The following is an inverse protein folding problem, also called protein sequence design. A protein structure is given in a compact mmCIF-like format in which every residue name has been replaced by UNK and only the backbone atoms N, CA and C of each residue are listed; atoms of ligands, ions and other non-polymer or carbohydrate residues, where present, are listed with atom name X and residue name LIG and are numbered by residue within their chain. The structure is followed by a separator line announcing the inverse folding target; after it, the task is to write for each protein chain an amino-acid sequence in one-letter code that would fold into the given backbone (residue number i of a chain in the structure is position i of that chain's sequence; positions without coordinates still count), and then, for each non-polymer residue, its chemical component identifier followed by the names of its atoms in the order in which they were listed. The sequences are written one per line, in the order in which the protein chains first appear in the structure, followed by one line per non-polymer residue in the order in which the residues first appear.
data_IF_789482207244
#
_entry.id   IF_789482207244
#
_cell.length_a   1.000
_cell.length_b   1.000
_cell.length_c   1.000
_cell.angle_alpha   90.00
_cell.angle_beta   90.00
_cell.angle_gamma   90.00
#
_symmetry.space_group_name_H-M   'P 1'
#
loop_
_entity.id
_entity.type
_entity.pdbx_description
1 polymer ?
#
# COMPACT_ATOMS: atom_id res chain seq x y z
N UNK A 1 -35.18 -15.42 -11.94
CA UNK A 1 -34.14 -14.78 -10.54
C UNK A 1 -33.11 -14.43 -11.35
N UNK A 2 -33.75 -13.44 -12.47
CA UNK A 2 -32.51 -12.68 -13.42
C UNK A 2 -32.30 -11.21 -14.00
N UNK A 3 -31.87 -10.39 -12.32
CA UNK A 3 -31.38 -9.23 -12.41
C UNK A 3 -30.79 -8.71 -11.29
N UNK A 4 -29.70 -9.50 -10.92
CA UNK A 4 -28.66 -9.14 -9.87
C UNK A 4 -27.15 -8.90 -11.16
N UNK A 5 -27.25 -8.94 -11.66
CA UNK A 5 -25.46 -8.97 -12.70
C UNK A 5 -25.78 -7.60 -13.55
N UNK A 6 -26.57 -6.79 -13.61
CA UNK A 6 -26.48 -5.24 -13.98
C UNK A 6 -25.39 -4.19 -13.42
N UNK A 7 -24.83 -4.46 -12.37
CA UNK A 7 -24.62 -3.30 -11.39
C UNK A 7 -23.19 -3.20 -11.74
N UNK A 8 -22.11 -3.62 -12.28
CA UNK A 8 -21.10 -3.18 -12.94
C UNK A 8 -21.34 -2.79 -14.63
N UNK A 9 -22.15 -1.55 -14.13
CA UNK A 9 -22.32 -0.42 -15.62
C UNK A 9 -20.64 0.10 -15.48
N UNK A 10 -20.52 -0.02 -17.15
CA UNK A 10 -19.48 0.40 -17.81
C UNK A 10 -18.48 1.50 -16.88
N UNK A 11 -19.39 2.32 -16.59
CA UNK A 11 -18.84 3.94 -15.41
C UNK A 11 -17.85 3.51 -14.72
N UNK A 12 -18.42 2.61 -14.11
CA UNK A 12 -17.11 1.90 -12.45
C UNK A 12 -16.02 1.65 -12.98
N UNK A 13 -16.23 0.67 -13.94
CA UNK A 13 -14.39 0.07 -14.44
C UNK A 13 -13.99 1.42 -14.99
N UNK A 14 -14.81 2.18 -15.77
CA UNK A 14 -14.20 3.40 -16.85
C UNK A 14 -13.74 4.44 -15.57
N UNK A 15 -14.22 4.85 -14.52
CA UNK A 15 -13.71 5.32 -12.99
C UNK A 15 -12.56 4.31 -12.74
N UNK A 16 -12.63 3.22 -12.51
CA UNK A 16 -11.24 2.97 -11.95
C UNK A 16 -10.13 2.74 -13.01
N UNK A 17 -10.34 2.70 -14.09
CA UNK A 17 -9.50 2.69 -15.85
C UNK A 17 -8.86 3.95 -15.59
N UNK A 18 -9.80 5.25 -16.01
CA UNK A 18 -9.27 6.57 -15.58
C UNK A 18 -8.92 7.32 -14.66
N UNK A 19 -8.91 6.65 -13.80
CA UNK A 19 -8.18 7.43 -12.11
C UNK A 19 -7.24 6.67 -11.85
N UNK A 20 -7.13 5.15 -12.32
CA UNK A 20 -5.83 4.68 -11.93
C UNK A 20 -4.86 4.38 -13.25
N UNK A 21 -5.45 3.89 -14.60
CA UNK A 21 -4.83 3.60 -15.46
C UNK A 21 -4.23 4.77 -16.01
N UNK A 22 -5.48 5.98 -15.92
CA UNK A 22 -4.83 7.51 -16.81
C UNK A 22 -3.58 7.80 -16.20
N UNK A 23 -3.75 7.78 -14.39
CA UNK A 23 -2.72 8.62 -13.96
C UNK A 23 -1.34 7.48 -14.16
N UNK A 24 -1.54 6.40 -13.80
CA UNK A 24 -0.46 5.66 -14.42
C UNK A 24 -0.03 5.61 -15.93
N UNK A 25 -0.36 6.09 -16.40
CA UNK A 25 0.20 6.23 -18.03
C UNK A 25 0.32 7.49 -17.94
N UNK A 26 -0.40 8.52 -17.40
CA UNK A 26 0.26 9.77 -17.32
C UNK A 26 1.60 10.26 -16.94
N UNK A 27 1.80 9.84 -15.52
CA UNK A 27 2.72 9.68 -14.43
C UNK A 27 3.58 8.88 -15.12
N UNK A 28 3.46 7.85 -15.50
CA UNK A 28 4.77 6.88 -16.23
C UNK A 28 5.32 7.77 -17.63
N UNK A 29 4.51 8.23 -18.53
CA UNK A 29 4.68 8.72 -19.90
C UNK A 29 5.44 9.86 -19.52
N UNK A 30 5.00 10.66 -18.24
CA UNK A 30 5.87 11.86 -17.83
C UNK A 30 7.24 11.23 -17.30
N UNK A 31 7.01 10.59 -16.35
CA UNK A 31 8.58 10.06 -16.19
C UNK A 31 9.98 9.46 -17.45
N UNK A 32 9.06 8.69 -18.53
CA UNK A 32 9.58 8.34 -19.51
C UNK A 32 9.63 8.86 -20.45
N UNK A 33 8.88 10.38 -20.72
CA UNK A 33 8.72 11.11 -21.49
C UNK A 33 10.77 12.06 -20.79
N UNK A 34 10.12 12.61 -19.50
CA UNK A 34 11.50 12.86 -18.87
C UNK A 34 13.13 12.04 -19.05
N UNK A 35 13.02 11.00 -18.87
CA UNK A 35 14.14 9.73 -18.52
C UNK A 35 14.86 10.28 -20.33
N UNK A 36 13.84 9.94 -21.39
CA UNK A 36 14.22 9.81 -23.26
C UNK A 36 14.74 11.11 -23.36
N UNK A 37 14.10 12.41 -22.36
CA UNK A 37 14.88 13.92 -22.81
C UNK A 37 15.46 14.05 -22.82
N UNK A 38 16.14 13.75 -21.18
CA UNK A 38 16.52 14.29 -20.08
C UNK A 38 18.02 13.61 -19.51
N UNK A 39 17.67 12.51 -19.75
CA UNK A 39 18.52 11.23 -19.13
C UNK A 39 18.44 11.11 -17.91
N UNK A 40 18.86 10.50 -17.48
CA UNK A 40 18.63 9.41 -16.14
C UNK A 40 18.78 10.79 -14.73
N UNK A 41 19.23 11.69 -14.98
CA UNK A 41 18.63 12.91 -14.07
C UNK A 41 17.49 13.40 -13.82
N UNK A 42 16.11 12.78 -13.32
CA UNK A 42 15.26 13.16 -12.53
C UNK A 42 15.41 13.34 -11.21
N UNK A 43 15.94 14.86 -11.16
CA UNK A 43 16.57 15.09 -9.52
C UNK A 43 15.29 15.44 -9.34
N UNK A 44 14.50 14.86 -8.59
CA UNK A 44 13.26 14.71 -8.09
C UNK A 44 13.73 15.27 -6.86
N UNK A 45 13.37 16.99 -6.72
CA UNK A 45 13.15 17.70 -5.63
C UNK A 45 12.48 16.84 -4.15
N UNK A 46 13.27 16.91 -3.25
CA UNK A 46 12.59 16.81 -1.75
C UNK A 46 11.50 16.54 -1.74
N UNK A 47 10.57 18.02 -2.47
CA UNK A 47 9.49 18.36 -2.62
C UNK A 47 8.20 18.02 -2.88
N UNK A 48 8.84 17.32 -4.60
CA UNK A 48 7.55 16.69 -5.10
C UNK A 48 7.54 15.56 -4.58
N UNK A 49 7.96 14.92 -4.16
CA UNK A 49 7.96 13.89 -3.38
C UNK A 49 6.81 13.84 -1.87
N UNK A 50 7.07 14.89 -1.27
CA UNK A 50 6.17 15.17 -0.42
C UNK A 50 4.85 15.01 -0.37
N UNK A 51 4.61 15.78 -1.61
CA UNK A 51 3.33 16.19 -2.44
C UNK A 51 2.65 15.12 -2.84
N UNK A 52 3.30 14.39 -3.60
CA UNK A 52 2.55 13.07 -3.85
C UNK A 52 2.23 11.87 -2.53
N UNK A 53 3.31 11.66 -1.28
CA UNK A 53 3.02 11.09 -0.32
C UNK A 53 1.45 11.48 0.57
N UNK A 54 1.58 13.22 0.49
CA UNK A 54 0.03 13.50 1.00
C UNK A 54 -0.93 13.54 -0.18
N UNK A 55 -1.00 13.36 -1.32
CA UNK A 55 -2.04 13.42 -2.44
C UNK A 55 -2.54 11.92 -2.61
N UNK A 56 -1.68 10.89 -2.34
CA UNK A 56 -1.99 9.67 -2.44
C UNK A 56 -1.77 8.90 -1.14
N UNK A 57 -0.67 8.57 -0.50
CA UNK A 57 -0.40 7.61 0.89
C UNK A 57 -1.26 7.77 2.02
N UNK A 58 -1.35 9.64 2.31
CA UNK A 58 -1.92 10.25 3.91
C UNK A 58 -3.30 10.33 3.97
N UNK A 59 -3.86 10.16 2.76
CA UNK A 59 -5.39 10.08 3.19
C UNK A 59 -5.88 8.42 3.23
N UNK A 60 -4.99 7.57 2.33
CA UNK A 60 -5.36 6.18 3.13
C UNK A 60 -5.17 6.17 4.62
N UNK A 61 -3.88 6.16 5.22
CA UNK A 61 -3.87 5.98 6.70
C UNK A 61 -5.22 6.51 6.87
N UNK A 62 -5.42 8.16 7.08
CA UNK A 62 -6.03 8.57 7.81
C UNK A 62 -8.04 8.10 7.39
N UNK A 63 -8.04 7.63 6.64
CA UNK A 63 -9.62 6.70 6.32
C UNK A 63 -9.16 5.31 7.42
N UNK A 64 -8.28 5.11 7.04
CA UNK A 64 -8.53 3.16 8.03
C UNK A 64 -8.48 3.96 9.40
N UNK A 65 -7.52 4.93 9.98
CA UNK A 65 -8.14 5.12 11.04
C UNK A 65 -9.23 6.04 11.75
N UNK A 66 -10.15 6.71 10.66
CA UNK A 66 -11.35 7.00 11.01
C UNK A 66 -12.31 6.34 10.86
N UNK A 67 -12.25 5.43 10.10
CA UNK A 67 -13.15 4.12 9.83
C UNK A 67 -12.90 2.90 11.13
N UNK A 68 -11.92 2.67 11.36
CA UNK A 68 -11.67 2.11 12.71
C UNK A 68 -11.65 2.55 14.15
N UNK A 69 -11.86 3.79 14.30
CA UNK A 69 -11.87 4.70 15.17
C UNK A 69 -13.70 5.12 15.38
N UNK A 70 -14.45 5.22 14.68
CA UNK A 70 -15.61 5.43 14.59
C UNK A 70 -16.36 4.06 14.55
N UNK A 71 -15.97 3.16 14.71
CA UNK A 71 -16.72 2.05 14.69
C UNK A 71 -16.32 1.25 15.99
N UNK A 72 -16.84 1.80 17.30
CA UNK A 72 -16.92 1.37 18.31
C UNK A 72 -17.23 -1.02 18.66
N UNK A 73 -18.22 -0.88 17.85
CA UNK A 73 -18.10 -2.54 18.11
C UNK A 73 -16.73 -3.37 17.40
N UNK A 74 -16.42 -2.94 16.30
CA UNK A 74 -14.67 -3.08 15.73
C UNK A 74 -13.76 -2.79 16.66
N UNK A 75 -13.60 -1.82 17.20
CA UNK A 75 -12.60 -1.61 18.13
C UNK A 75 -13.03 -2.13 20.38
N UNK A 76 -13.73 -2.63 20.20
CA UNK A 76 -14.01 -3.24 21.03
C UNK A 76 -13.91 -4.79 20.75
N UNK A 77 -13.87 -5.62 19.75
CA UNK A 77 -13.76 -6.68 19.57
C UNK A 77 -12.12 -6.52 19.73
N UNK A 78 -11.46 -5.60 19.11
CA UNK A 78 -10.03 -5.47 18.79
C UNK A 78 -8.68 -4.58 19.52
N UNK A 79 -9.32 -4.68 20.92
CA UNK A 79 -8.91 -3.45 22.19
C UNK A 79 -7.70 -3.47 22.16
N UNK A 80 -6.94 -4.73 21.51
CA UNK A 80 -5.04 -5.08 21.50
C UNK A 80 -4.52 -3.70 20.75
N UNK A 81 -5.41 -3.84 19.45
CA UNK A 81 -4.79 -3.27 18.39
C UNK A 81 -5.49 -1.38 18.39
N UNK A 82 -6.69 -1.22 19.14
CA UNK A 82 -7.02 0.32 19.25
C UNK A 82 -6.41 0.72 20.71
N UNK A 83 -6.19 0.42 21.00
CA UNK A 83 -5.26 0.78 22.79
C UNK A 83 -4.38 0.68 23.40
N UNK A 84 -4.24 -1.24 23.26
CA UNK A 84 -2.57 -1.50 23.69
C UNK A 84 -1.16 -1.25 23.27
N UNK A 85 -1.54 -1.62 21.40
CA UNK A 85 -0.37 -1.80 20.62
C UNK A 85 0.09 -0.13 20.70
N UNK A 86 -0.92 1.21 20.18
CA UNK A 86 -0.76 2.43 20.27
C UNK A 86 0.22 2.71 21.18
N UNK A 87 -0.49 2.15 22.72
CA UNK A 87 0.70 2.72 23.93
C UNK A 87 1.67 1.51 24.16
N UNK A 88 1.99 0.71 23.49
CA UNK A 88 3.09 -0.32 23.54
C UNK A 88 4.19 0.51 22.75
N UNK A 89 4.08 0.82 21.80
CA UNK A 89 5.04 1.85 20.70
C UNK A 89 5.24 2.99 21.22
N UNK A 90 4.59 4.36 21.50
CA UNK A 90 4.59 5.26 22.29
C UNK A 90 5.76 5.11 23.18
N UNK A 91 5.09 3.62 24.50
CA UNK A 91 6.47 3.57 25.60
C UNK A 91 7.79 2.83 25.43
N UNK A 92 7.80 2.32 24.39
CA UNK A 92 9.21 2.21 23.64
C UNK A 92 9.54 3.10 22.93
N UNK A 93 8.71 4.07 22.24
CA UNK A 93 9.73 5.15 21.88
C UNK A 93 10.18 6.01 22.62
N UNK A 94 9.48 6.59 23.88
CA UNK A 94 9.71 6.88 24.59
C UNK A 94 10.91 6.30 25.86
N UNK A 95 11.23 5.13 26.05
CA UNK A 95 12.01 4.55 26.51
C UNK A 95 13.50 4.52 25.50
N UNK A 96 13.15 4.25 24.19
CA UNK A 96 14.36 4.94 23.38
C UNK A 96 14.61 6.25 23.34
N UNK A 97 13.97 7.21 23.63
CA UNK A 97 14.11 8.91 23.64
C UNK A 97 15.17 8.98 25.42
N UNK A 98 14.78 8.03 26.16
CA UNK A 98 15.04 8.60 27.83
C UNK A 98 16.74 7.65 27.76
N UNK A 99 16.38 6.44 27.27
CA UNK A 99 17.79 5.90 27.25
C UNK A 99 18.99 6.12 26.26
N UNK A 100 18.85 7.10 25.17
CA UNK A 100 19.23 7.02 24.05
C UNK A 100 19.66 6.31 23.05
N UNK A 101 18.77 5.00 23.61
CA UNK A 101 18.87 3.48 22.61
C UNK A 101 18.73 3.64 21.17
N UNK A 102 20.09 3.92 20.68
CA UNK A 102 20.06 4.00 19.03
C UNK A 102 19.05 2.59 18.05
N UNK A 103 20.11 1.51 18.84
CA UNK A 103 19.65 0.21 18.21
C UNK A 103 18.03 -0.37 18.39
N UNK A 104 17.79 0.27 19.57
CA UNK A 104 16.16 -0.26 19.30
C UNK A 104 15.19 0.46 18.39
N UNK A 105 15.61 1.61 18.22
CA UNK A 105 14.75 2.58 17.07
C UNK A 105 14.95 2.03 15.65
N UNK A 106 16.31 1.66 14.94
CA UNK A 106 16.97 0.57 13.93
C UNK A 106 15.96 -0.28 14.00
N UNK A 107 15.42 -1.22 15.33
CA UNK A 107 15.07 -2.93 15.54
C UNK A 107 13.36 -2.79 15.16
N UNK A 108 13.09 -1.30 15.65
CA UNK A 108 11.64 -0.74 14.98
C UNK A 108 11.58 0.02 13.77
N UNK A 109 12.25 0.37 13.28
CA UNK A 109 12.43 0.92 11.89
C UNK A 109 12.54 -0.14 10.93
N UNK A 110 13.31 -1.55 11.39
CA UNK A 110 13.41 -3.03 10.14
C UNK A 110 12.05 -3.28 10.33
N UNK A 111 11.78 -3.40 11.60
CA UNK A 111 10.03 -4.33 11.98
C UNK A 111 8.95 -3.73 11.01
N UNK A 112 9.22 -2.17 10.87
CA UNK A 112 7.96 -1.40 10.46
C UNK A 112 8.00 -1.50 9.19
N UNK A 113 9.75 -1.84 8.32
CA UNK A 113 9.61 -1.97 6.84
C UNK A 113 9.61 -3.03 6.59
N UNK A 114 9.81 -4.59 7.36
CA UNK A 114 9.21 -5.76 6.55
C UNK A 114 7.94 -5.84 7.49
N UNK A 115 7.20 -5.37 7.88
CA UNK A 115 5.67 -4.69 8.59
C UNK A 115 5.12 -4.29 6.99
N UNK A 116 5.90 -3.70 6.52
CA UNK A 116 5.26 -2.49 5.32
C UNK A 116 5.29 -3.22 4.16
N UNK A 117 5.93 -4.04 3.76
CA UNK A 117 6.30 -4.72 2.73
C UNK A 117 5.16 -6.02 2.25
N UNK A 118 5.21 -6.81 3.95
CA UNK A 118 4.17 -7.67 4.37
C UNK A 118 2.92 -6.81 3.98
N UNK A 119 2.77 -5.76 3.94
CA UNK A 119 1.26 -5.25 4.44
C UNK A 119 1.00 -4.87 2.53
N UNK A 120 1.83 -4.56 2.49
CA UNK A 120 1.68 -4.10 0.44
C UNK A 120 1.13 -5.20 -0.18
N UNK A 121 1.61 -6.18 0.01
CA UNK A 121 1.91 -7.50 -0.58
C UNK A 121 0.39 -8.60 -0.30
N UNK A 122 0.07 -8.43 1.00
CA UNK A 122 -1.58 -8.85 1.43
C UNK A 122 -2.45 -7.72 1.03
N UNK A 123 -2.28 -6.97 0.69
CA UNK A 123 -3.28 -5.75 0.31
C UNK A 123 -3.56 -5.52 -1.05
N UNK A 124 -2.33 -6.00 -2.18
CA UNK A 124 -2.55 -5.64 -3.29
C UNK A 124 -3.03 -7.47 -3.50
N UNK A 125 -2.79 -8.48 -2.94
CA UNK A 125 -3.32 -9.85 -2.78
C UNK A 125 -5.11 -9.18 -2.64
N UNK A 126 -5.46 -9.27 -1.89
CA UNK A 126 -6.87 -8.96 -1.33
C UNK A 126 -7.34 -7.82 -2.83
N UNK A 127 -7.05 -6.76 -3.44
CA UNK A 127 -7.37 -6.29 -4.20
C UNK A 127 -7.37 -7.38 -5.48
N UNK A 128 -6.47 -7.97 -5.93
CA UNK A 128 -6.29 -8.73 -6.97
C UNK A 128 -7.59 -10.27 -6.71
N UNK A 129 -7.72 -10.63 -5.48
CA UNK A 129 -8.91 -11.57 -5.18
C UNK A 129 -10.20 -10.97 -5.29
N UNK A 130 -10.48 -9.46 -5.10
CA UNK A 130 -11.82 -8.68 -4.88
C UNK A 130 -12.15 -8.37 -6.46
N UNK A 131 -11.01 -8.18 -7.46
CA UNK A 131 -11.16 -7.60 -8.69
C UNK A 131 -11.68 -8.82 -9.79
N UNK A 132 -11.37 -10.03 -9.31
CA UNK A 132 -11.43 -11.14 -10.06
C UNK A 132 -13.19 -11.61 -9.88
N UNK A 133 -13.42 -11.46 -8.93
CA UNK A 133 -15.25 -11.24 -8.53
C UNK A 133 -15.55 -12.98 -8.64
N UNK A 134 -15.15 -13.70 -8.07
CA UNK A 134 -15.19 -14.95 -7.69
C UNK A 134 -14.30 -16.29 -8.59
N UNK A 135 -13.72 -15.49 -9.46
CA UNK A 135 -13.31 -16.50 -10.73
C UNK A 135 -12.02 -16.99 -10.33
N UNK A 136 -11.82 -17.34 -9.38
CA UNK A 136 -10.39 -17.56 -8.77
C UNK A 136 -10.45 -19.05 -8.08
N UNK A 137 -9.96 -20.18 -8.67
CA UNK A 137 -9.58 -21.41 -8.12
C UNK A 137 -9.15 -21.06 -6.30
N UNK A 138 -9.09 -22.03 -5.42
CA UNK A 138 -8.23 -22.28 -4.24
C UNK A 138 -6.35 -22.56 -4.60
N UNK A 139 -6.01 -22.82 -5.74
CA UNK A 139 -4.81 -23.11 -5.71
C UNK A 139 -4.38 -21.79 -6.54
N UNK A 140 -5.27 -20.72 -7.35
CA UNK A 140 -5.27 -19.74 -8.43
C UNK A 140 -4.77 -18.74 -7.20
N UNK A 141 -5.54 -19.00 -6.17
CA UNK A 141 -5.53 -17.96 -5.09
C UNK A 141 -4.56 -18.08 -4.28
N UNK A 142 -3.80 -19.64 -4.14
CA UNK A 142 -2.99 -20.07 -3.23
C UNK A 142 -1.35 -19.50 -3.99
N UNK A 143 -1.35 -19.85 -5.19
CA UNK A 143 -0.19 -19.18 -6.10
C UNK A 143 0.35 -18.12 -6.41
N UNK A 144 -0.95 -16.96 -6.55
CA UNK A 144 -1.59 -15.37 -6.47
C UNK A 144 -0.58 -14.89 -5.01
N UNK A 145 -0.90 -15.44 -3.93
CA UNK A 145 -0.56 -15.25 -2.43
C UNK A 145 1.07 -15.03 -2.30
N UNK A 146 1.34 -16.83 -2.70
CA UNK A 146 3.09 -17.32 -2.75
C UNK A 146 3.57 -16.24 -3.42
N UNK A 147 3.16 -16.01 -4.34
CA UNK A 147 3.78 -14.87 -5.66
C UNK A 147 4.28 -13.43 -5.16
N UNK A 148 3.12 -12.62 -4.34
CA UNK A 148 2.83 -11.73 -3.78
C UNK A 148 4.02 -11.68 -2.48
N UNK A 149 3.87 -12.43 -1.76
CA UNK A 149 5.02 -12.84 -0.67
C UNK A 149 6.20 -13.36 -0.52
N UNK A 150 6.64 -13.79 -1.95
CA UNK A 150 8.22 -14.18 -2.82
C UNK A 150 8.51 -12.92 -2.92
N UNK A 151 8.00 -11.81 -3.74
CA UNK A 151 7.87 -10.00 -4.17
C UNK A 151 7.98 -9.63 -3.21
N UNK A 152 7.53 -9.63 -2.03
CA UNK A 152 7.71 -8.64 -0.82
C UNK A 152 8.97 -9.04 -0.09
N UNK A 153 9.34 -10.44 0.02
CA UNK A 153 10.36 -10.54 0.30
C UNK A 153 12.13 -10.20 -0.32
N UNK A 154 11.15 -10.17 -1.74
CA UNK A 154 12.58 -9.80 -2.64
C UNK A 154 12.87 -8.31 -2.46
N UNK A 155 11.54 -7.50 -2.89
CA UNK A 155 11.43 -6.23 -2.27
C UNK A 155 12.25 -5.45 -0.95
N UNK A 156 11.81 -6.16 0.13
CA UNK A 156 12.79 -6.10 1.41
C UNK A 156 14.13 -6.52 1.23
N UNK A 157 14.92 -7.50 0.66
CA UNK A 157 16.14 -7.61 0.73
C UNK A 157 16.71 -7.06 -0.56
N UNK A 158 15.75 -6.51 -1.45
CA UNK A 158 16.59 -5.62 -2.62
C UNK A 158 16.99 -4.28 -1.95
N UNK A 159 15.99 -3.33 -1.03
CA UNK A 159 16.03 -2.54 0.07
C UNK A 159 17.69 -2.48 0.70
N UNK A 160 17.74 -3.64 1.15
CA UNK A 160 18.60 -3.84 1.96
C UNK A 160 20.66 -3.85 1.32
N UNK A 161 19.81 -4.04 -0.03
CA UNK A 161 21.38 -4.24 -0.85
C UNK A 161 21.63 -2.96 -1.73
N UNK A 162 21.13 -2.12 -1.25
CA UNK A 162 21.78 -0.43 -2.31
C UNK A 162 21.84 0.54 -0.93
N UNK A 163 22.82 1.36 -1.05
CA UNK A 163 23.05 2.57 -0.21
C UNK A 163 22.06 3.76 -0.73
N UNK A 164 20.26 3.85 -0.68
CA UNK A 164 19.69 4.91 -0.91
C UNK A 164 20.08 5.95 0.01
N UNK A 165 20.51 6.56 -0.44
CA UNK A 165 20.70 8.27 0.22
C UNK A 165 19.42 9.05 0.61
N UNK A 166 18.14 8.13 -0.52
CA UNK A 166 16.82 9.01 -0.85
C UNK A 166 16.19 8.56 0.52
N UNK A 167 16.60 7.55 1.37
CA UNK A 167 15.47 7.43 2.21
C UNK A 167 14.63 8.19 3.29
N UNK A 168 13.32 7.94 2.79
CA UNK A 168 12.61 8.86 4.10
C UNK A 168 13.41 9.53 5.15
N UNK A 169 14.22 10.45 5.15
CA UNK A 169 14.42 11.30 6.74
C UNK A 169 16.31 10.57 6.68
N UNK A 170 16.94 10.40 5.73
CA UNK A 170 18.81 9.73 5.52
C UNK A 170 18.70 8.84 6.61
N UNK A 171 17.60 7.81 6.82
CA UNK A 171 17.75 7.38 7.79
C UNK A 171 18.29 5.45 6.98
N UNK A 172 19.46 5.35 7.25
CA UNK A 172 20.06 3.91 6.48
C UNK A 172 19.44 2.52 7.00
N UNK A 173 18.95 1.70 6.71
CA UNK A 173 18.45 0.64 7.10
C UNK A 173 19.02 -0.63 6.52
N UNK A 174 20.14 -0.90 6.32
CA UNK A 174 20.95 -2.17 6.34
C UNK A 174 21.44 -3.08 7.31
N UNK A 175 20.83 -3.85 7.21
CA UNK A 175 20.31 -4.93 8.32
C UNK A 175 21.33 -6.37 8.23
N UNK A 176 21.27 -6.76 6.84
CA UNK A 176 22.06 -7.90 6.59
C UNK A 176 22.63 -7.56 4.83
N UNK A 177 23.85 -8.42 5.44
CA UNK A 177 24.33 -8.36 3.98
C UNK A 177 23.80 -9.67 3.23
N UNK A 178 22.96 -9.18 1.84
CA UNK A 178 22.06 -9.95 1.61
C UNK A 178 22.74 -10.29 0.22
N UNK A 179 22.74 -11.81 -0.12
CA UNK A 179 24.20 -12.24 -1.10
C UNK A 179 22.98 -11.75 -2.53
N UNK A 180 23.26 -11.07 -3.71
CA UNK A 180 22.35 -10.90 -5.04
C UNK A 180 21.23 -11.66 -5.24
N UNK A 181 22.20 -12.91 -5.05
CA UNK A 181 21.26 -14.44 -5.65
C UNK A 181 20.33 -15.04 -5.12
N UNK A 182 20.38 -14.28 -3.77
CA UNK A 182 18.86 -14.66 -2.86
C UNK A 182 18.00 -14.05 -2.91
N UNK A 183 18.01 -12.54 -3.01
CA UNK A 183 16.84 -11.47 -3.48
C UNK A 183 16.45 -12.11 -4.99
N UNK A 184 17.41 -12.52 -5.56
CA UNK A 184 16.93 -12.13 -7.47
C UNK A 184 16.19 -14.16 -7.66
N UNK A 185 16.38 -14.94 -6.77
CA UNK A 185 16.12 -16.49 -6.19
C UNK A 185 14.24 -16.18 -5.70
N UNK A 186 14.07 -15.02 -4.89
CA UNK A 186 12.59 -14.73 -4.56
C UNK A 186 12.01 -13.97 -5.59
N UNK A 187 12.67 -13.16 -6.64
CA UNK A 187 11.92 -12.61 -7.87
C UNK A 187 11.54 -13.76 -9.04
N UNK A 188 12.95 -14.79 -8.94
CA UNK A 188 12.06 -15.73 -9.65
C UNK A 188 11.17 -16.77 -9.53
N UNK A 189 11.31 -16.99 -7.87
CA UNK A 189 10.20 -17.84 -7.59
C UNK A 189 8.69 -16.86 -7.74
N UNK A 190 8.59 -15.67 -7.20
CA UNK A 190 7.30 -14.57 -7.82
C UNK A 190 7.09 -14.82 -9.13
N UNK A 191 7.73 -15.09 -9.75
CA UNK A 191 7.06 -14.93 -11.58
C UNK A 191 6.66 -16.70 -11.43
N UNK A 192 7.77 -17.28 -11.31
CA UNK A 192 7.53 -18.85 -11.35
C UNK A 192 5.53 -19.30 -10.66
N UNK A 193 5.59 -18.81 -9.24
CA UNK A 193 4.10 -18.62 -8.82
C UNK A 193 2.86 -17.91 -9.76
N UNK A 194 3.47 -16.96 -10.08
CA UNK A 194 2.20 -15.74 -11.05
C UNK A 194 2.07 -16.59 -12.26
N UNK A 195 3.18 -17.40 -12.88
CA UNK A 195 2.64 -17.89 -14.25
C UNK A 195 1.80 -19.14 -13.84
N UNK A 196 2.07 -20.03 -12.55
CA UNK A 196 1.46 -20.71 -12.10
C UNK A 196 -0.12 -20.21 -11.60
N UNK A 197 -0.51 -19.49 -11.29
CA UNK A 197 -1.58 -18.16 -11.07
C UNK A 197 -2.11 -18.54 -12.56
N UNK A 198 -1.56 -17.97 -13.55
CA UNK A 198 -1.92 -18.03 -14.79
C UNK A 198 -2.64 -19.06 -15.10
N UNK A 199 -2.27 -20.14 -15.46
CA UNK A 199 -2.39 -21.54 -15.73
C UNK A 199 -2.88 -21.97 -15.12
N UNK A 200 -3.74 -22.08 -13.90
CA UNK A 200 -4.66 -22.22 -13.03
C UNK A 200 -5.33 -21.67 -13.43
N UNK A 201 -5.90 -20.19 -13.26
CA UNK A 201 -7.14 -19.89 -13.81
C UNK A 201 -7.29 -19.77 -15.09
N UNK A 202 -6.64 -20.22 -16.05
CA UNK A 202 -6.87 -20.64 -17.31
C UNK A 202 -7.89 -21.90 -17.34
N UNK A 203 -7.41 -23.27 -16.91
CA UNK A 203 -7.72 -24.00 -16.68
C UNK A 203 -9.45 -24.15 -15.53
N UNK A 204 -9.30 -22.96 -14.98
CA UNK A 204 -10.24 -23.88 -13.80
C UNK A 204 -11.71 -23.07 -14.29
N UNK A 205 -11.63 -22.29 -15.24
CA UNK A 205 -12.64 -21.53 -15.92
C UNK A 205 -12.86 -21.85 -17.41
N UNK A 206 -13.29 -23.75 -17.48
CA UNK A 206 -13.36 -23.81 -18.77
C UNK A 206 -14.87 -23.50 -19.56
N UNK A 207 -15.75 -23.21 -18.87
CA UNK A 207 -16.54 -23.08 -19.15
C UNK A 207 -16.95 -21.31 -19.74
N UNK A 208 -16.14 -20.88 -19.09
CA UNK A 208 -16.37 -18.79 -19.32
C UNK A 208 -16.02 -18.62 -20.45
N UNK A 209 -16.27 -17.86 -21.18
CA UNK A 209 -15.32 -17.08 -22.54
C UNK A 209 -14.46 -17.06 -22.12
N UNK A 210 -13.22 -17.19 -23.65
CA UNK A 210 -12.35 -16.72 -23.73
C UNK A 210 -11.62 -15.19 -23.36
N UNK A 211 -12.44 -14.46 -23.83
CA UNK A 211 -12.70 -12.91 -23.21
C UNK A 211 -12.59 -12.72 -21.84
N UNK A 212 -13.78 -13.38 -21.71
CA UNK A 212 -13.94 -13.17 -19.55
C UNK A 212 -13.03 -14.24 -19.20
N UNK A 213 -11.94 -14.99 -19.67
CA UNK A 213 -10.87 -15.10 -18.90
C UNK A 213 -10.07 -14.39 -18.65
N UNK A 214 -9.62 -14.23 -19.87
CA UNK A 214 -8.48 -13.00 -20.32
C UNK A 214 -8.44 -11.98 -19.49
N UNK A 215 -9.64 -10.81 -19.57
CA UNK A 215 -10.18 -9.74 -18.70
C UNK A 215 -10.08 -9.79 -17.10
N UNK A 216 -10.82 -11.35 -17.02
CA UNK A 216 -10.27 -11.74 -15.47
C UNK A 216 -8.64 -11.47 -14.95
N UNK A 217 -7.92 -12.40 -15.80
CA UNK A 217 -6.70 -12.90 -15.85
C UNK A 217 -5.48 -10.98 -15.75
N UNK A 218 -6.13 -10.05 -16.84
CA UNK A 218 -5.26 -9.19 -17.00
C UNK A 218 -5.68 -8.15 -15.86
N UNK A 219 -6.92 -8.18 -15.09
CA UNK A 219 -7.36 -7.13 -14.32
C UNK A 219 -6.75 -7.73 -12.59
N UNK A 220 -6.95 -8.99 -12.35
CA UNK A 220 -6.07 -9.34 -11.13
C UNK A 220 -4.68 -9.12 -11.39
N UNK A 221 -4.15 -8.92 -12.42
CA UNK A 221 -2.56 -8.76 -12.79
C UNK A 221 -2.03 -7.73 -12.13
N UNK A 222 -3.42 -6.11 -12.62
CA UNK A 222 -2.75 -5.04 -12.57
C UNK A 222 -2.00 -4.83 -10.63
N UNK A 223 -2.79 -5.13 -9.95
CA UNK A 223 -2.23 -4.87 -8.54
C UNK A 223 -0.49 -5.54 -8.27
N UNK A 224 -0.32 -7.03 -8.66
CA UNK A 224 0.35 -7.78 -9.04
C UNK A 224 2.14 -6.61 -9.40
N UNK A 225 1.36 -6.16 -10.82
CA UNK A 225 2.42 -5.33 -11.88
C UNK A 225 3.21 -4.36 -11.21
N UNK A 226 1.80 -3.82 -10.51
CA UNK A 226 2.06 -2.51 -9.82
C UNK A 226 2.87 -2.54 -8.32
N UNK A 227 3.09 -3.91 -7.67
CA UNK A 227 3.97 -4.41 -6.60
C UNK A 227 5.42 -4.82 -6.92
N UNK A 228 5.83 -4.86 -8.24
CA UNK A 228 6.68 -5.47 -9.06
C UNK A 228 7.46 -4.37 -9.15
N UNK A 229 6.73 -3.32 -9.97
CA UNK A 229 7.14 -2.03 -10.41
C UNK A 229 7.48 -1.34 -9.01
N UNK A 230 7.01 -1.44 -7.87
CA UNK A 230 7.57 -0.91 -6.24
C UNK A 230 8.54 -1.30 -6.29
N UNK A 231 8.68 -2.71 -6.11
CA UNK A 231 9.59 -3.68 -5.40
C UNK A 231 10.92 -3.64 -6.07
N UNK A 232 10.77 -3.70 -7.32
CA UNK A 232 11.68 -3.44 -8.14
C UNK A 232 12.83 -2.46 -8.75
N UNK A 233 11.88 -1.21 -8.75
CA UNK A 233 12.61 -0.17 -9.38
C UNK A 233 13.14 0.78 -8.32
N UNK A 234 13.14 0.09 -6.75
CA UNK A 234 13.36 1.49 -5.94
C UNK A 234 14.96 1.80 -5.60
N UNK A 235 15.77 1.01 -6.27
CA UNK A 235 17.11 1.69 -6.48
C UNK A 235 17.30 2.94 -7.73
N UNK A 236 16.15 2.95 -8.34
CA UNK A 236 15.64 3.99 -9.59
C UNK A 236 15.36 5.47 -8.37
N UNK A 237 16.52 5.93 -8.51
CA UNK A 237 16.50 7.70 -8.14
C UNK A 237 15.09 8.25 -8.57
N UNK A 238 14.30 9.01 -7.71
CA UNK A 238 13.12 9.23 -8.05
C UNK A 238 11.78 8.71 -8.04
N UNK A 239 12.86 7.42 -8.65
CA UNK A 239 11.06 6.37 -8.95
C UNK A 239 10.16 5.88 -7.50
N UNK A 240 11.05 5.99 -6.24
CA UNK A 240 10.71 5.81 -4.96
C UNK A 240 9.14 6.97 -5.22
N UNK A 241 9.08 8.24 -5.28
CA UNK A 241 8.04 9.21 -5.48
C UNK A 241 6.87 8.46 -5.88
N UNK A 242 6.99 7.37 -7.18
CA UNK A 242 5.73 6.89 -7.73
C UNK A 242 5.17 5.66 -6.82
N UNK A 243 6.11 5.39 -6.04
CA UNK A 243 5.38 4.04 -5.51
C UNK A 243 4.39 4.67 -4.15
N UNK A 244 4.28 5.39 -3.80
CA UNK A 244 2.93 6.06 -3.03
C UNK A 244 1.79 6.19 -4.10
N UNK A 245 1.70 7.14 -5.41
CA UNK A 245 0.90 6.34 -6.03
C UNK A 245 0.33 5.31 -6.40
N UNK A 246 1.50 4.59 -7.42
CA UNK A 246 1.10 3.29 -8.05
C UNK A 246 -0.06 2.50 -6.48
N UNK A 247 0.76 2.03 -5.23
CA UNK A 247 -0.02 2.04 -4.05
C UNK A 247 -1.41 1.98 -3.61
N UNK A 248 -1.91 3.81 -4.02
CA UNK A 248 -2.87 4.23 -3.59
C UNK A 248 -4.08 3.61 -4.72
N UNK A 249 -3.26 3.81 -5.88
CA UNK A 249 -4.16 3.49 -6.99
C UNK A 249 -4.26 2.25 -7.05
N UNK A 250 -3.93 1.19 -6.82
CA UNK A 250 -4.11 -0.40 -6.53
C UNK A 250 -5.70 -0.46 -5.35
N UNK A 251 -5.56 0.47 -4.60
CA UNK A 251 -6.49 0.61 -3.26
C UNK A 251 -7.81 1.49 -3.66
N UNK A 252 -7.35 2.76 -4.56
CA UNK A 252 -8.40 3.62 -4.78
C UNK A 252 -10.16 2.51 -5.41
N UNK A 253 -10.20 2.00 -5.92
CA UNK A 253 -11.56 0.99 -6.20
C UNK A 253 -12.25 0.40 -5.05
N UNK A 254 -11.32 0.31 -4.10
CA UNK A 254 -11.86 -0.18 -2.78
C UNK A 254 -12.69 0.97 -1.79
N UNK A 255 -11.67 1.69 -1.62
CA UNK A 255 -12.34 2.84 -0.93
C UNK A 255 -13.61 3.60 -1.49
N UNK A 256 -13.07 3.87 -2.70
CA UNK A 256 -14.46 4.51 -3.00
C UNK A 256 -15.74 3.43 -3.22
N UNK A 257 -15.66 2.58 -3.72
CA UNK A 257 -16.63 1.65 -3.40
C UNK A 257 -17.15 1.29 -2.12
N UNK A 258 -16.14 1.16 -0.91
CA UNK A 258 -16.64 1.58 0.24
C UNK A 258 -17.25 2.60 0.99
N UNK A 259 -16.91 3.43 1.14
CA UNK A 259 -16.97 4.78 1.21
C UNK A 259 -18.31 5.26 0.13
N UNK A 260 -18.72 5.54 -0.98
CA UNK A 260 -20.05 5.13 -1.84
C UNK A 260 -20.90 4.39 -1.04
N UNK A 261 -20.79 3.65 -1.05
CA UNK A 261 -22.06 2.71 -0.20
C UNK A 261 -22.42 3.28 0.99
N UNK A 262 -21.48 3.50 2.13
CA UNK A 262 -21.57 3.53 3.07
C UNK A 262 -22.18 4.88 3.36
N UNK A 263 -22.24 6.31 2.27
CA UNK A 263 -22.35 7.72 2.36
C UNK A 263 -23.44 7.88 1.23
N UNK A 264 -24.69 8.02 1.54
CA UNK A 264 -26.00 8.26 1.14
C UNK A 264 -25.94 9.46 0.56
N UNK A 265 -24.97 10.68 1.13
CA UNK A 265 -24.70 11.76 1.28
C UNK A 265 -23.56 12.30 0.10
N UNK A 266 -23.74 12.98 -1.14
CA UNK A 266 -22.12 13.32 -1.56
C UNK A 266 -21.41 14.31 -0.64
N UNK A 267 -22.63 15.42 -0.18
CA UNK A 267 -21.74 16.29 0.37
C UNK A 267 -21.23 15.57 1.85
N UNK A 268 -21.82 15.25 1.97
CA UNK A 268 -21.32 14.32 3.60
C UNK A 268 -19.96 13.65 3.18
N UNK A 269 -19.99 13.13 1.82
CA UNK A 269 -18.72 12.33 1.72
C UNK A 269 -17.75 13.32 1.00
N UNK A 270 -17.89 14.70 0.56
CA UNK A 270 -16.75 15.49 -0.04
C UNK A 270 -16.22 16.45 1.20
N UNK A 271 -16.98 16.80 2.34
CA UNK A 271 -16.68 17.10 3.38
C UNK A 271 -15.76 15.91 4.46
N UNK A 272 -15.90 15.01 4.21
CA UNK A 272 -15.40 13.55 4.90
C UNK A 272 -13.75 13.57 4.05
N UNK A 273 -13.70 13.84 2.99
CA UNK A 273 -12.46 13.47 2.21
C UNK A 273 -11.86 14.72 2.42
N UNK A 274 -12.38 15.69 2.06
CA UNK A 274 -11.36 17.02 2.62
C UNK A 274 -10.75 17.58 4.06
N UNK A 275 -11.77 16.45 5.00
CA UNK A 275 -11.31 16.59 5.84
C UNK A 275 -10.12 15.99 5.95
N UNK A 276 -10.10 14.82 5.95
CA UNK A 276 -9.06 13.39 5.94
C UNK A 276 -7.94 14.19 5.14
N UNK A 277 -7.71 14.43 4.40
CA UNK A 277 -7.04 15.90 3.76
C UNK A 277 -6.71 16.65 4.25
N UNK A 278 -6.89 17.53 5.10
CA UNK A 278 -6.72 18.42 5.92
C UNK A 278 -5.71 17.79 6.67
N UNK A 279 -6.36 16.85 7.68
CA UNK A 279 -5.60 16.24 8.81
C UNK A 279 -4.45 15.71 8.06
N UNK A 280 -4.33 14.94 7.13
CA UNK A 280 -3.36 14.43 6.83
C UNK A 280 -1.74 15.69 6.42
N UNK A 281 -2.40 16.22 6.14
CA UNK A 281 -1.26 17.57 5.36
C UNK A 281 -0.84 18.03 6.90
N UNK A 282 -1.67 18.44 8.28
CA UNK A 282 -1.35 18.80 8.89
C UNK A 282 -0.29 18.05 9.83
N UNK A 283 -0.68 16.90 9.65
CA UNK A 283 0.07 15.56 10.95
C UNK A 283 0.94 15.26 9.80
N UNK A 284 1.39 15.06 8.70
CA UNK A 284 2.27 14.74 8.29
C UNK A 284 3.05 15.58 7.34
N UNK A 285 2.77 16.83 7.35
CA UNK A 285 4.21 17.65 7.14
C UNK A 285 4.01 18.96 7.60
N UNK A 286 2.27 19.45 8.29
CA UNK A 286 2.81 20.44 9.41
C UNK A 286 3.55 20.65 10.83
N UNK A 287 2.92 18.88 11.11
CA UNK A 287 3.68 18.50 12.64
C UNK A 287 5.21 18.36 12.45
N UNK A 288 6.29 17.58 11.36
CA UNK A 288 7.37 17.61 11.16
C UNK A 288 7.88 18.86 10.67
N UNK A 289 7.50 19.56 9.96
CA UNK A 289 7.55 21.24 9.76
C UNK A 289 8.23 22.21 11.20
N UNK A 290 6.50 21.68 11.59
CA UNK A 290 6.94 22.71 13.16
C UNK A 290 7.59 22.35 14.02
N UNK A 291 8.29 20.89 14.26
CA UNK A 291 8.99 20.50 15.02
C UNK A 291 10.68 20.62 13.92
N UNK A 292 11.02 20.38 13.28
CA UNK A 292 11.99 20.91 12.62
C UNK A 292 12.06 22.64 12.79
N UNK A 293 12.00 23.64 12.86
CA UNK A 293 11.55 24.55 13.44
C UNK A 293 11.91 25.00 14.60
N UNK A 294 11.44 24.33 15.46
CA UNK A 294 11.63 24.87 17.10
C UNK A 294 12.39 23.51 17.90
N UNK A 295 12.34 22.11 16.98
CA UNK A 295 13.32 21.14 18.08
C UNK A 295 14.25 20.68 16.87
N UNK A 296 14.86 21.41 16.00
CA UNK A 296 15.89 20.71 14.76
C UNK A 296 17.13 19.97 15.71
N UNK A 297 17.05 19.88 16.67
CA UNK A 297 18.17 18.67 17.09
C UNK A 297 17.94 17.24 17.52
N UNK A 298 16.09 17.16 17.69
CA UNK A 298 15.19 16.04 17.25
C UNK A 298 14.34 15.29 16.31
N UNK A 299 14.10 16.17 15.59
CA UNK A 299 13.40 16.15 14.22
C UNK A 299 13.81 15.03 13.41
N UNK A 300 14.79 14.81 13.16
CA UNK A 300 15.04 13.28 12.66
C UNK A 300 14.66 12.26 13.29
N UNK A 301 14.87 12.12 13.80
CA UNK A 301 14.36 11.14 15.13
C UNK A 301 12.92 11.15 15.76
N UNK A 302 12.76 12.29 15.92
CA UNK A 302 10.72 12.19 16.25
C UNK A 302 10.18 11.91 14.60
N UNK A 303 10.30 12.67 13.66
CA UNK A 303 9.99 11.96 12.39
C UNK A 303 10.00 10.33 11.76
N UNK A 304 11.10 10.13 11.87
CA UNK A 304 11.37 8.49 12.29
C UNK A 304 10.30 7.73 13.31
N UNK A 305 10.30 8.43 14.07
CA UNK A 305 9.67 7.59 15.16
C UNK A 305 7.96 7.87 14.97
N UNK A 306 7.84 8.72 14.19
CA UNK A 306 6.41 9.34 13.89
C UNK A 306 6.07 8.20 12.58
N UNK A 307 6.85 7.97 11.48
CA UNK A 307 7.24 7.32 10.93
C UNK A 307 6.59 5.62 10.90
N UNK A 308 7.04 5.42 12.07
CA UNK A 308 7.18 3.95 12.54
C UNK A 308 6.15 3.56 13.13
N UNK A 309 5.60 4.92 14.10
CA UNK A 309 3.89 4.21 14.69
C UNK A 309 3.18 4.61 14.00
N UNK A 310 2.63 4.78 12.62
CA UNK A 310 2.23 4.86 11.38
C UNK A 310 2.11 3.59 11.09
N UNK A 311 3.43 3.61 10.29
CA UNK A 311 3.29 1.92 9.75
C UNK A 311 3.13 0.62 10.48
N UNK A 312 3.60 0.73 11.92
CA UNK A 312 2.95 -0.80 12.43
C UNK A 312 1.80 -0.19 13.02
N UNK A 313 1.13 0.42 13.67
CA UNK A 313 -0.11 0.55 13.84
C UNK A 313 -1.59 0.58 12.93
N UNK A 314 -1.09 1.20 11.83
CA UNK A 314 -1.87 1.03 10.53
C UNK A 314 -2.09 -0.52 9.82
N UNK A 315 -0.54 -0.78 9.85
CA UNK A 315 -0.88 -2.33 9.39
C UNK A 315 -1.86 -3.22 10.32
N UNK A 316 -1.52 -3.23 11.58
CA UNK A 316 -2.95 -3.91 12.44
C UNK A 316 -4.33 -3.56 12.40
N UNK A 317 -4.30 -2.34 12.10
CA UNK A 317 -5.31 -1.32 11.78
C UNK A 317 -6.22 -1.83 10.44
N UNK A 318 -5.62 -2.04 9.98
CA UNK A 318 -5.78 -2.35 8.27
C UNK A 318 -6.16 -4.32 8.51
N UNK A 319 -5.31 -4.86 9.31
CA UNK A 319 -5.41 -6.32 9.31
C UNK A 319 -6.59 -7.16 10.11
N UNK A 320 -7.27 -5.86 10.71
CA UNK A 320 -8.25 -6.22 11.60
C UNK A 320 -9.92 -5.41 10.71
N UNK A 321 -9.51 -4.99 9.87
CA UNK A 321 -10.47 -3.83 9.60
C UNK A 321 -11.15 -4.67 8.41
N UNK A 322 -9.96 -4.44 7.14
CA UNK A 322 -10.58 -5.04 6.04
C UNK A 322 -10.31 -6.17 5.78
N UNK A 323 -10.88 -6.86 6.17
CA UNK A 323 -10.65 -8.59 6.49
C UNK A 323 -12.08 -8.94 5.69
N UNK A 324 -11.51 -9.75 4.15
CA UNK A 324 -12.42 -10.67 3.16
C UNK A 324 -13.27 -11.87 4.10
N UNK A 325 -12.69 -12.18 4.83
CA UNK A 325 -13.39 -13.36 5.78
C UNK A 325 -14.58 -12.47 6.65
N UNK A 326 -14.68 -11.29 7.42
CA UNK A 326 -15.88 -10.57 7.72
C UNK A 326 -16.88 -10.74 6.57
N UNK A 327 -17.77 -11.17 7.25
CA UNK A 327 -19.63 -11.21 6.39
C UNK A 327 -19.95 -9.47 6.11
N UNK A 328 -19.88 -8.90 6.92
CA UNK A 328 -19.83 -7.04 7.26
C UNK A 328 -19.22 -6.64 5.93
N UNK A 329 -18.10 -7.29 5.86
CA UNK A 329 -16.82 -6.51 4.67
C UNK A 329 -17.45 -6.92 3.06
N UNK A 330 -17.54 -7.95 3.54
CA UNK A 330 -18.03 -8.71 1.87
C UNK A 330 -19.41 -7.95 1.51
N UNK A 331 -20.32 -7.91 2.58
CA UNK A 331 -21.69 -7.16 2.29
C UNK A 331 -21.54 -5.79 1.33
N UNK A 332 -20.23 -4.86 2.52
CA UNK A 332 -19.91 -3.55 1.99
C UNK A 332 -19.79 -3.93 0.19
N UNK A 333 -18.70 -4.65 0.01
CA UNK A 333 -17.53 -4.53 -1.25
C UNK A 333 -18.57 -5.30 -2.66
N UNK A 334 -19.37 -6.60 -2.19
CA UNK A 334 -19.92 -7.43 -3.27
C UNK A 334 -21.30 -6.83 -2.78
N UNK A 335 -21.88 -6.92 -1.94
CA UNK A 335 -23.33 -6.57 -2.34
C UNK A 335 -23.88 -5.31 -3.82
#
# INVERSE_FOLDING_TARGET
MTKQLQFLNSKSLVHILMFGLLSIIVLSSLYLFNFANFGYQIKSSEKDVKWLLILFSYPHFIASYFWFYKNENLRQENRFVGKLLPLMIVGILVLIFTLQVSYLLQAMLIAAWILLFWHFAKQSYGCSVFLAEKNLTHNSKAYLLYSYLSLAGFGFLNIQRHESKVLLFKSYVRVFNVPEGFALSLLALSWILFIMFIVSSIKANQEQSKADKLKSILVTSIPWIANLMWFSWWAIEGFFVLIPVFHAIQYAPFILQGVYKLQADTKKFVKSVLAIFMFSVLFFVGLPFAVNQTLPQISEALVTSIFIFFNLHHFFIDSVGWKLSKESIRKILFA
#
